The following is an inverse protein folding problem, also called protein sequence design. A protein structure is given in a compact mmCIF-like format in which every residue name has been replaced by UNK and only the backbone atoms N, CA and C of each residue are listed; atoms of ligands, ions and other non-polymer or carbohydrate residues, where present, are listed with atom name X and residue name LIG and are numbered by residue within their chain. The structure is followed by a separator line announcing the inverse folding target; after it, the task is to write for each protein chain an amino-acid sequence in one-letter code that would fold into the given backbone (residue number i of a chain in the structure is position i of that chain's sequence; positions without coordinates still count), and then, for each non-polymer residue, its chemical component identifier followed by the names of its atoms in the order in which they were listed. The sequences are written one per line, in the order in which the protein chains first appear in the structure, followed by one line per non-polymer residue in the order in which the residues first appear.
data_IF_091491538534
#
_entry.id   IF_091491538534
#
_cell.length_a   1.000
_cell.length_b   1.000
_cell.length_c   1.000
_cell.angle_alpha   90.00
_cell.angle_beta   90.00
_cell.angle_gamma   90.00
#
_symmetry.space_group_name_H-M   'P 1'
#
loop_
_entity.id
_entity.type
_entity.pdbx_description
1 polymer ?
#
# COMPACT_ATOMS: atom_id res chain seq x y z
N UNK A 1 1.28 3.02 -3.39
CA UNK A 1 -0.08 1.59 -2.82
C UNK A 1 -1.28 2.70 -3.14
N UNK A 2 -1.75 3.74 -2.55
CA UNK A 2 -3.09 4.47 -2.69
C UNK A 2 -3.20 4.89 -4.59
N UNK A 3 -2.00 5.55 -4.80
CA UNK A 3 -2.51 5.83 -6.36
C UNK A 3 -2.55 5.22 -7.19
N UNK A 4 -2.74 3.47 -6.98
CA UNK A 4 -2.95 2.59 -7.79
C UNK A 4 -4.74 2.36 -7.48
N UNK A 5 -4.97 2.37 -5.99
CA UNK A 5 -5.86 2.14 -5.93
C UNK A 5 -6.96 3.78 -6.60
N UNK A 6 -6.46 5.01 -6.45
CA UNK A 6 -7.33 6.14 -6.89
C UNK A 6 -7.58 5.92 -8.33
N UNK A 7 -6.20 5.64 -9.12
CA UNK A 7 -6.46 5.56 -10.75
C UNK A 7 -7.61 4.49 -10.81
N UNK A 8 -7.75 3.38 -10.47
CA UNK A 8 -8.14 2.38 -10.93
C UNK A 8 -9.76 2.38 -10.34
N UNK A 9 -10.05 3.43 -9.21
CA UNK A 9 -11.39 3.77 -9.31
C UNK A 9 -11.92 4.38 -10.29
N UNK A 10 -11.07 5.60 -10.15
CA UNK A 10 -11.69 6.61 -11.20
C UNK A 10 -11.78 6.04 -12.93
N UNK A 11 -11.05 5.42 -13.24
CA UNK A 11 -10.99 4.89 -14.48
C UNK A 11 -12.47 3.83 -14.45
N UNK A 12 -12.71 3.27 -13.71
CA UNK A 12 -13.90 2.06 -13.41
C UNK A 12 -15.15 2.81 -13.33
N UNK A 13 -15.02 3.96 -12.80
CA UNK A 13 -16.53 5.16 -12.99
C UNK A 13 -17.13 5.60 -14.48
N UNK A 14 -15.85 5.27 -15.33
CA UNK A 14 -15.74 5.44 -16.92
C UNK A 14 -16.48 6.77 -17.21
N UNK A 15 -15.98 7.15 -16.64
CA UNK A 15 -16.43 9.25 -17.11
C UNK A 15 -14.75 10.01 -16.78
N UNK A 16 -13.56 9.25 -16.77
CA UNK A 16 -12.51 9.83 -16.29
C UNK A 16 -11.80 9.09 -17.23
N UNK A 17 -10.43 10.17 -17.80
CA UNK A 17 -9.41 9.44 -18.18
C UNK A 17 -8.31 10.03 -17.08
N UNK A 18 -7.25 8.88 -16.94
CA UNK A 18 -6.68 9.04 -15.53
C UNK A 18 -4.96 9.11 -16.12
N UNK A 19 -3.97 10.13 -15.98
CA UNK A 19 -2.91 9.67 -16.57
C UNK A 19 -2.27 9.57 -15.22
N UNK A 20 -1.39 8.48 -14.48
CA UNK A 20 -0.95 7.83 -13.63
C UNK A 20 0.62 7.92 -13.77
N UNK A 21 1.52 8.90 -13.20
CA UNK A 21 3.07 9.35 -13.08
C UNK A 21 3.56 8.75 -11.87
N UNK A 22 4.43 7.34 -12.15
CA UNK A 22 5.33 6.99 -11.55
C UNK A 22 6.71 7.34 -11.64
N UNK A 23 7.47 7.12 -10.99
CA UNK A 23 8.61 7.44 -10.77
C UNK A 23 9.82 6.48 -10.63
N UNK A 24 9.37 5.36 -10.27
CA UNK A 24 9.60 3.87 -10.29
C UNK A 24 9.46 2.74 -11.23
N UNK A 25 9.68 2.01 -11.46
CA UNK A 25 10.50 0.62 -12.00
C UNK A 25 8.73 0.10 -12.57
N UNK A 26 8.67 -0.99 -13.19
CA UNK A 26 7.53 -2.09 -13.54
C UNK A 26 7.93 -2.94 -12.28
N UNK A 27 6.50 -2.99 -11.73
CA UNK A 27 5.90 -4.65 -10.92
C UNK A 27 6.57 -5.79 -11.62
N UNK A 28 6.67 -6.17 -13.16
CA UNK A 28 6.76 -7.07 -13.34
C UNK A 28 7.88 -7.68 -13.38
N UNK A 29 8.82 -8.26 -12.18
CA UNK A 29 9.92 -8.44 -12.29
C UNK A 29 9.61 -10.36 -11.25
N UNK A 30 10.34 -11.17 -11.06
CA UNK A 30 10.17 -12.21 -10.28
C UNK A 30 10.53 -11.66 -8.55
N UNK A 31 11.95 -11.31 -8.63
CA UNK A 31 11.82 -11.15 -6.94
C UNK A 31 10.98 -9.98 -6.02
N UNK A 32 9.82 -9.31 -7.18
CA UNK A 32 8.99 -8.31 -6.59
C UNK A 32 7.90 -9.04 -6.34
N UNK A 33 7.49 -10.35 -6.97
CA UNK A 33 6.34 -11.39 -7.08
C UNK A 33 6.59 -12.09 -6.37
N UNK A 34 8.07 -12.94 -6.18
CA UNK A 34 7.94 -13.81 -4.48
C UNK A 34 7.89 -13.37 -3.43
N UNK A 35 7.27 -13.74 -2.74
CA UNK A 35 7.66 -13.27 -0.98
C UNK A 35 8.59 -13.01 -0.40
N UNK A 36 9.81 -14.26 -0.81
CA UNK A 36 10.98 -13.99 -0.18
C UNK A 36 11.80 -13.25 -0.89
N UNK A 37 11.54 -12.59 -1.86
CA UNK A 37 12.25 -11.19 -2.64
C UNK A 37 12.80 -10.24 -2.43
N UNK A 38 11.71 -9.67 -0.84
CA UNK A 38 12.11 -8.68 -0.06
C UNK A 38 13.64 -8.70 0.64
N UNK A 39 14.18 -9.81 1.03
CA UNK A 39 15.16 -9.60 1.70
C UNK A 39 16.56 -9.56 0.84
N UNK A 40 15.84 -9.67 -0.47
CA UNK A 40 17.22 -9.30 -1.49
C UNK A 40 16.99 -7.76 -2.26
N UNK A 41 15.21 -7.47 -1.77
CA UNK A 41 15.32 -6.01 -2.39
C UNK A 41 15.48 -5.12 -1.55
N UNK A 42 15.52 -5.09 -0.23
CA UNK A 42 15.95 -4.30 0.63
C UNK A 42 17.53 -3.96 1.20
N UNK A 43 18.30 -4.71 1.00
CA UNK A 43 20.26 -4.61 0.67
C UNK A 43 20.09 -4.23 -0.41
N UNK A 44 19.58 -2.82 -1.06
CA UNK A 44 20.07 -2.41 -2.22
C UNK A 44 19.22 -2.68 -3.41
N UNK A 45 18.66 -2.22 -4.21
CA UNK A 45 18.05 -2.66 -5.73
C UNK A 45 17.51 -1.56 -6.08
N UNK A 46 17.31 -1.45 -7.15
CA UNK A 46 16.98 -0.13 -8.00
C UNK A 46 15.46 -0.21 -7.95
N UNK A 47 14.29 -0.95 -7.25
CA UNK A 47 13.29 -0.93 -6.88
C UNK A 47 12.96 0.02 -5.52
N UNK A 48 14.17 0.35 -5.15
CA UNK A 48 13.89 1.09 -3.82
C UNK A 48 14.82 2.28 -3.81
N UNK A 49 14.23 3.29 -2.93
CA UNK A 49 15.02 4.65 -2.80
C UNK A 49 15.45 4.54 -1.23
N UNK A 50 16.74 4.89 -0.62
CA UNK A 50 16.58 5.35 0.56
C UNK A 50 16.32 6.58 1.26
N UNK A 51 15.99 7.09 2.17
CA UNK A 51 16.17 8.35 2.43
C UNK A 51 16.61 8.43 3.62
N UNK A 52 17.68 9.16 3.86
CA UNK A 52 17.94 9.28 5.61
C UNK A 52 17.37 10.37 6.70
N UNK A 53 17.73 10.13 7.72
CA UNK A 53 16.86 10.68 8.49
C UNK A 53 18.19 11.70 9.01
N UNK A 54 17.69 12.88 9.82
CA UNK A 54 18.73 14.04 10.30
C UNK A 54 19.27 12.88 11.70
N UNK A 55 20.62 13.26 12.23
CA UNK A 55 20.79 12.74 13.18
C UNK A 55 19.84 12.90 14.49
N UNK A 56 19.60 11.58 14.68
CA UNK A 56 18.40 11.10 16.36
C UNK A 56 19.37 11.38 17.46
N UNK A 57 19.12 12.53 18.29
CA UNK A 57 19.59 12.45 19.45
C UNK A 57 19.21 11.46 20.43
N UNK A 58 18.18 11.57 20.19
CA UNK A 58 18.01 10.40 21.76
C UNK A 58 18.30 9.14 21.02
N UNK A 59 19.06 8.38 20.24
CA UNK A 59 19.52 7.62 19.55
C UNK A 59 21.22 7.83 18.99
N UNK A 60 21.82 8.28 20.04
CA UNK A 60 23.20 8.33 19.78
C UNK A 60 23.74 9.25 18.58
N UNK A 61 22.89 10.23 17.98
CA UNK A 61 22.81 10.60 17.20
C UNK A 61 23.03 9.82 15.94
N UNK A 62 22.44 8.77 15.84
CA UNK A 62 22.14 7.48 14.72
C UNK A 62 21.31 8.41 13.43
N UNK A 63 22.25 8.23 12.40
CA UNK A 63 21.15 8.26 11.15
C UNK A 63 20.61 6.90 10.44
N UNK A 64 19.34 6.44 10.37
CA UNK A 64 18.63 5.47 9.75
C UNK A 64 18.69 5.83 8.10
N UNK A 65 18.68 4.62 7.64
CA UNK A 65 17.87 4.86 5.89
C UNK A 65 16.20 4.43 6.45
N UNK A 66 15.76 5.21 5.34
CA UNK A 66 14.03 4.63 5.71
C UNK A 66 13.63 4.15 4.12
N UNK A 67 14.06 2.98 3.78
CA UNK A 67 13.69 2.50 2.37
C UNK A 67 11.87 2.66 2.18
N UNK A 68 11.62 3.24 0.85
CA UNK A 68 10.82 3.52 0.05
C UNK A 68 11.26 2.63 -1.05
N UNK A 69 9.59 2.10 -1.94
CA UNK A 69 9.56 1.33 -2.95
C UNK A 69 9.73 2.33 -4.37
N UNK A 70 10.65 2.18 -5.14
CA UNK A 70 10.63 3.12 -6.16
C UNK A 70 10.07 2.11 -7.19
N UNK A 71 8.80 1.73 -7.66
CA UNK A 71 8.02 0.73 -8.55
C UNK A 71 6.87 1.20 -8.00
N UNK A 72 5.84 0.91 -9.19
CA UNK A 72 4.41 0.69 -9.41
C UNK A 72 3.60 0.11 -8.34
N UNK A 73 2.99 0.60 -7.52
CA UNK A 73 2.50 -0.27 -6.56
C UNK A 73 3.10 0.46 -5.00
N UNK A 74 4.52 1.41 -5.08
CA UNK A 74 5.26 1.76 -4.04
C UNK A 74 5.54 0.42 -2.99
N UNK A 75 4.77 1.11 -1.92
CA UNK A 75 5.57 0.14 -0.76
C UNK A 75 5.10 -1.32 -0.37
N UNK A 76 3.75 -1.55 -1.42
CA UNK A 76 2.87 -2.88 -1.33
C UNK A 76 3.92 -3.68 -2.40
N UNK A 77 4.25 -3.52 -3.07
CA UNK A 77 5.42 -4.30 -4.07
C UNK A 77 6.61 -4.81 -3.58
N UNK A 78 6.92 -4.05 -2.20
CA UNK A 78 8.40 -4.35 -1.51
C UNK A 78 8.24 -4.77 0.00
N UNK A 79 7.02 -4.72 0.33
CA UNK A 79 6.60 -4.75 1.61
C UNK A 79 7.03 -6.19 2.01
N UNK A 80 7.19 -6.78 3.30
CA UNK A 80 6.85 -7.90 3.57
C UNK A 80 5.41 -8.73 3.67
N UNK A 81 4.29 -8.72 3.08
CA UNK A 81 2.90 -8.67 2.80
C UNK A 81 1.89 -8.67 3.91
N UNK A 82 2.71 -8.72 5.01
CA UNK A 82 2.20 -9.28 6.49
C UNK A 82 0.52 -8.43 6.22
N UNK A 83 -0.53 -9.22 6.12
CA UNK A 83 -2.12 -8.35 6.24
C UNK A 83 -2.62 -8.15 7.64
N UNK A 84 -2.73 -6.71 7.80
CA UNK A 84 -2.63 -6.29 9.43
C UNK A 84 -3.53 -4.94 9.55
N UNK A 85 -4.48 -4.78 10.23
CA UNK A 85 -5.47 -3.31 10.38
C UNK A 85 -4.82 -2.71 11.55
N UNK A 86 -4.88 -1.51 11.64
CA UNK A 86 -5.27 -0.54 12.88
C UNK A 86 -6.44 -1.05 13.66
N UNK A 87 -6.23 -1.33 15.24
CA UNK A 87 -7.57 -1.50 16.03
C UNK A 87 -8.80 -0.86 15.25
N UNK A 88 -9.85 -1.00 15.45
CA UNK A 88 -11.60 -0.15 15.53
C UNK A 88 -10.82 1.29 16.47
N UNK A 89 -10.13 0.96 17.60
CA UNK A 89 -9.89 2.45 18.20
C UNK A 89 -8.54 3.84 17.40
N UNK A 90 -7.89 3.26 16.89
CA UNK A 90 -7.17 4.02 15.97
C UNK A 90 -7.26 4.84 14.83
N UNK A 91 -9.14 3.85 14.56
CA UNK A 91 -9.38 5.13 13.33
C UNK A 91 -10.53 6.32 13.75
N UNK A 92 -11.09 5.22 14.89
CA UNK A 92 -11.70 6.18 16.01
C UNK A 92 -10.62 7.72 16.22
N UNK A 93 -10.13 7.24 16.72
CA UNK A 93 -9.07 8.28 17.19
C UNK A 93 -9.07 9.18 15.98
N UNK A 94 -8.43 9.30 14.71
CA UNK A 94 -8.09 10.08 13.55
C UNK A 94 -9.58 10.51 13.39
N UNK A 95 -10.44 9.48 13.18
CA UNK A 95 -11.99 10.79 13.11
C UNK A 95 -11.99 11.34 14.16
N UNK A 96 -11.72 11.30 15.67
CA UNK A 96 -11.91 12.78 16.35
C UNK A 96 -11.27 13.95 16.02
N UNK A 97 -9.84 13.40 15.04
CA UNK A 97 -8.65 14.72 15.10
C UNK A 97 -9.57 15.57 14.10
N UNK A 98 -10.06 14.76 12.84
CA UNK A 98 -10.54 15.21 11.61
C UNK A 98 -11.78 15.82 11.52
N UNK A 99 -13.11 15.35 12.22
CA UNK A 99 -14.08 15.52 12.64
C UNK A 99 -14.36 17.14 12.19
N UNK A 100 -13.60 18.01 12.89
CA UNK A 100 -13.62 19.31 12.75
C UNK A 100 -13.45 20.23 11.33
N UNK A 101 -12.55 19.28 10.33
CA UNK A 101 -11.79 19.89 9.39
C UNK A 101 -13.10 19.97 8.10
N UNK A 102 -13.54 20.67 7.12
CA UNK A 102 -14.72 20.91 6.74
C UNK A 102 -14.39 19.45 4.78
N UNK A 103 -13.71 18.83 5.20
CA UNK A 103 -13.58 17.85 4.06
C UNK A 103 -13.88 17.17 3.76
N UNK A 104 -15.07 16.76 5.01
CA UNK A 104 -15.91 15.91 4.75
C UNK A 104 -15.47 13.93 5.28
N UNK A 105 -14.21 14.01 5.12
CA UNK A 105 -13.58 13.07 5.53
C UNK A 105 -14.43 12.27 7.17
N UNK A 106 -14.55 11.05 6.40
CA UNK A 106 -15.26 10.53 8.08
C UNK A 106 -14.43 8.73 7.91
N UNK A 107 -13.64 8.72 8.88
CA UNK A 107 -12.23 7.95 9.43
C UNK A 107 -12.93 7.08 10.32
N UNK A 108 -14.35 7.54 11.03
CA UNK A 108 -14.29 6.53 11.75
C UNK A 108 -14.73 4.72 11.76
N UNK A 109 -14.25 3.72 12.78
CA UNK A 109 -14.18 2.43 12.33
C UNK A 109 -15.07 2.00 11.18
N UNK A 110 -16.44 1.91 11.55
CA UNK A 110 -17.83 1.69 11.02
C UNK A 110 -17.70 1.67 9.27
N UNK A 111 -17.18 2.91 8.81
CA UNK A 111 -16.96 3.21 7.57
C UNK A 111 -15.89 2.82 7.14
N UNK A 112 -14.45 2.88 7.64
CA UNK A 112 -13.00 2.09 7.21
C UNK A 112 -13.09 0.94 7.24
N UNK A 113 -14.04 0.04 7.79
CA UNK A 113 -14.28 -1.34 7.64
C UNK A 113 -14.96 -1.39 6.40
N UNK A 114 -15.72 -0.96 5.83
CA UNK A 114 -16.20 -1.57 4.41
C UNK A 114 -15.27 -1.12 3.59
N UNK A 115 -14.11 -0.32 3.55
CA UNK A 115 -13.31 -0.36 2.70
C UNK A 115 -12.42 -1.29 2.58
N UNK A 116 -12.14 -1.55 3.96
CA UNK A 116 -11.22 -3.06 4.18
C UNK A 116 -12.19 -4.07 3.02
N UNK A 117 -13.01 -4.26 3.53
CA UNK A 117 -13.84 -5.95 3.31
C UNK A 117 -14.16 -5.29 1.71
N UNK A 118 -14.45 -4.56 1.19
CA UNK A 118 -14.62 -4.07 -0.01
C UNK A 118 -13.41 -4.17 -0.76
N UNK A 119 -11.86 -4.16 -0.30
CA UNK A 119 -11.04 -4.41 -1.27
C UNK A 119 -10.03 -5.87 -1.12
N UNK A 120 -10.79 -6.47 -0.27
CA UNK A 120 -10.32 -7.88 0.30
C UNK A 120 -10.42 -9.54 -0.60
N UNK A 121 -9.81 -9.81 -0.43
CA UNK A 121 -10.11 -11.36 -1.08
C UNK A 121 -9.76 -11.89 -0.16
N UNK A 122 -10.28 -12.61 0.83
CA UNK A 122 -9.54 -13.89 1.86
C UNK A 122 -9.99 -15.13 1.02
N UNK A 123 -9.11 -16.04 1.16
CA UNK A 123 -9.45 -17.75 0.93
C UNK A 123 -10.10 -18.06 2.12
N UNK A 124 -9.43 -17.73 3.27
CA UNK A 124 -10.41 -18.73 4.31
C UNK A 124 -11.47 -17.69 5.36
N UNK A 125 -11.65 -16.59 5.04
CA UNK A 125 -12.52 -15.91 6.51
C UNK A 125 -13.43 -14.83 5.61
N UNK A 126 -14.53 -15.50 5.72
CA UNK A 126 -15.54 -14.68 5.58
C UNK A 126 -17.01 -14.44 6.58
N UNK A 127 -16.59 -13.15 6.67
CA UNK A 127 -18.05 -12.65 7.97
C UNK A 127 -18.49 -11.64 7.60
N UNK A 128 -18.74 -10.54 8.61
CA UNK A 128 -18.78 -9.23 8.70
C UNK A 128 -17.52 -8.20 8.78
N UNK A 129 -16.43 -8.78 9.10
CA UNK A 129 -15.07 -8.36 9.15
C UNK A 129 -13.86 -8.45 7.92
N UNK A 130 -14.62 -9.27 7.13
CA UNK A 130 -13.67 -9.90 6.08
C UNK A 130 -14.29 -10.15 4.95
N UNK A 131 -14.05 -9.42 3.31
CA UNK A 131 -14.30 -9.96 1.99
C UNK A 131 -14.01 -10.97 1.18
N UNK A 132 -14.25 -11.43 0.15
CA UNK A 132 -13.75 -11.99 -0.55
C UNK A 132 -14.29 -11.77 -1.96
N UNK A 133 -14.25 -11.08 -2.23
CA UNK A 133 -14.73 -10.53 -3.30
C UNK A 133 -13.76 -9.20 -3.91
N UNK A 134 -12.91 -8.76 -2.99
CA UNK A 134 -12.13 -7.51 -3.38
C UNK A 134 -10.95 -8.07 -4.42
N UNK A 135 -10.28 -7.20 -5.11
CA UNK A 135 -9.29 -7.02 -5.55
C UNK A 135 -7.83 -7.87 -5.15
N UNK A 136 -7.90 -7.26 -3.67
CA UNK A 136 -6.51 -7.65 -3.11
C UNK A 136 -6.65 -9.16 -2.68
N UNK A 137 -5.85 -9.97 -2.80
CA UNK A 137 -6.03 -11.28 -2.25
C UNK A 137 -4.87 -11.11 -1.24
N UNK A 138 -5.74 -12.24 -0.33
CA UNK A 138 -5.40 -12.55 1.21
C UNK A 138 -5.40 -14.07 1.20
N UNK A 139 -4.02 -14.33 1.90
CA UNK A 139 -4.32 -16.07 2.09
C UNK A 139 -3.58 -16.67 3.38
N UNK A 140 -3.61 -16.98 4.11
CA UNK A 140 -2.84 -18.22 5.04
C UNK A 140 -1.36 -18.44 4.70
N UNK A 141 -0.28 -18.64 5.21
CA UNK A 141 0.86 -19.05 5.00
C UNK A 141 0.89 -20.64 4.17
N UNK A 142 1.72 -20.12 2.73
CA UNK A 142 1.62 -21.62 2.48
C UNK A 142 2.36 -22.60 2.84
N UNK A 143 3.55 -22.28 3.99
CA UNK A 143 4.10 -22.77 4.69
C UNK A 143 4.55 -22.32 6.14
N UNK A 144 4.25 -22.91 7.08
CA UNK A 144 4.77 -23.17 8.51
C UNK A 144 6.09 -23.57 9.00
N UNK A 145 6.77 -22.70 9.10
CA UNK A 145 8.07 -23.63 10.06
C UNK A 145 7.95 -23.82 11.08
N UNK A 146 8.55 -25.11 11.49
CA UNK A 146 8.52 -26.04 12.95
C UNK A 146 8.74 -25.04 13.59
N UNK A 147 9.59 -24.07 13.68
CA UNK A 147 10.59 -23.63 14.89
C UNK A 147 9.14 -22.37 14.90
N UNK A 148 8.48 -22.09 14.05
CA UNK A 148 7.12 -21.21 14.30
C UNK A 148 6.01 -21.59 14.97
N UNK A 149 5.88 -22.90 14.68
CA UNK A 149 4.96 -23.91 15.46
C UNK A 149 5.48 -23.94 17.14
N UNK A 150 6.76 -24.09 17.44
CA UNK A 150 6.92 -24.04 18.45
C UNK A 150 6.99 -23.30 19.17
N UNK A 151 7.26 -21.72 18.50
CA UNK A 151 7.44 -20.55 19.22
C UNK A 151 5.93 -20.37 19.66
N UNK A 152 4.80 -20.56 18.57
CA UNK A 152 3.34 -20.27 19.35
C UNK A 152 3.23 -21.58 20.26
N UNK A 153 3.25 -22.46 20.19
CA UNK A 153 2.72 -23.34 21.54
C UNK A 153 3.29 -23.28 22.64
N UNK A 154 4.33 -23.27 22.55
CA UNK A 154 5.44 -22.27 23.93
C UNK A 154 4.99 -20.69 24.55
N UNK A 155 4.63 -19.75 23.66
CA UNK A 155 3.61 -18.67 24.18
C UNK A 155 2.05 -19.17 24.51
N UNK A 156 1.17 -20.21 23.92
CA UNK A 156 0.27 -20.42 24.45
C UNK A 156 0.53 -21.61 25.78
N UNK A 157 1.65 -22.09 26.23
CA UNK A 157 1.73 -23.15 27.61
C UNK A 157 1.88 -21.37 28.50
N UNK A 158 2.32 -20.30 28.13
CA UNK A 158 2.34 -19.13 29.02
C UNK A 158 0.98 -18.45 29.20
N UNK A 159 -0.03 -19.07 29.34
CA UNK A 159 -1.17 -18.16 29.21
C UNK A 159 -2.03 -17.50 27.69
N UNK A 160 -0.96 -17.06 27.06
CA UNK A 160 -1.44 -16.07 25.83
C UNK A 160 -2.56 -17.15 24.90
N UNK A 161 -3.72 -16.64 25.14
CA UNK A 161 -4.27 -17.62 24.09
C UNK A 161 -3.89 -17.57 22.13
N UNK A 162 -4.44 -18.60 21.65
CA UNK A 162 -4.57 -18.54 20.22
C UNK A 162 -5.09 -17.90 19.42
N UNK A 163 -4.83 -16.84 18.65
CA UNK A 163 -5.76 -16.02 17.57
C UNK A 163 -5.62 -16.38 15.97
N UNK A 164 -6.52 -17.43 16.18
CA UNK A 164 -6.78 -17.14 13.77
C UNK A 164 -6.86 -15.97 13.20
N UNK A 165 -6.97 -14.88 13.73
CA UNK A 165 -7.85 -13.68 13.45
C UNK A 165 -6.82 -12.57 13.66
N UNK A 166 -5.80 -12.24 13.10
CA UNK A 166 -5.49 -10.77 13.91
C UNK A 166 -6.04 -9.45 13.74
N UNK A 167 -6.83 -9.76 12.13
CA UNK A 167 -8.08 -8.87 11.96
C UNK A 167 -9.56 -9.23 12.27
N UNK A 168 -9.88 -9.69 13.38
CA UNK A 168 -11.35 -9.96 13.81
C UNK A 168 -11.46 -9.54 14.78
N UNK A 169 -12.46 -9.98 16.21
CA UNK A 169 -12.75 -8.63 16.94
C UNK A 169 -11.82 -8.68 18.09
N UNK A 170 -10.78 -9.54 18.13
CA UNK A 170 -9.58 -9.59 18.98
C UNK A 170 -8.21 -9.45 18.26
N UNK A 171 -7.21 -8.48 18.77
CA UNK A 171 -6.12 -8.74 18.21
C UNK A 171 -5.07 -9.39 19.01
N UNK A 172 -5.31 -9.28 20.61
CA UNK A 172 -4.65 -10.01 21.32
C UNK A 172 -4.07 -11.21 21.38
N UNK A 173 -3.29 -12.04 21.66
CA UNK A 173 -3.06 -13.42 21.61
C UNK A 173 -1.67 -14.05 20.48
N UNK A 174 -1.34 -15.45 20.24
CA UNK A 174 -0.25 -15.42 19.29
C UNK A 174 -0.75 -16.60 18.18
N UNK A 175 -0.51 -16.38 16.79
CA UNK A 175 -1.04 -17.02 15.74
C UNK A 175 -0.18 -16.79 14.54
N UNK A 176 -0.45 -16.70 13.63
CA UNK A 176 0.28 -16.64 12.05
C UNK A 176 -0.64 -15.53 11.24
N UNK A 177 0.01 -14.61 10.76
CA UNK A 177 -0.74 -13.54 10.25
C UNK A 177 -1.08 -14.15 8.92
N UNK A 178 -1.84 -13.90 8.39
CA UNK A 178 -2.51 -13.76 6.66
C UNK A 178 -1.34 -12.77 5.90
N UNK A 179 -1.64 -13.44 4.54
CA UNK A 179 -0.60 -12.80 3.80
C UNK A 179 -0.79 -11.70 2.71
N UNK A 180 -0.86 -10.64 2.16
CA UNK A 180 -1.30 -10.05 0.72
C UNK A 180 -0.78 -10.91 -0.68
N UNK A 181 -0.98 -12.54 -0.61
CA UNK A 181 -0.43 -12.91 -1.39
C UNK A 181 -1.45 -14.30 -1.88
N UNK A 182 -1.51 -14.98 -3.09
CA UNK A 182 -1.83 -16.19 -3.48
C UNK A 182 -1.21 -17.34 -4.20
N UNK A 183 -1.05 -18.98 -3.88
CA UNK A 183 -0.16 -19.27 -4.59
C UNK A 183 1.12 -19.00 -5.00
N UNK A 184 1.52 -18.33 -3.86
CA UNK A 184 2.95 -17.78 -3.70
C UNK A 184 3.56 -16.77 -4.72
N UNK A 185 2.40 -15.93 -5.04
CA UNK A 185 2.28 -14.79 -5.66
C UNK A 185 2.09 -13.91 -4.61
N UNK A 186 2.69 -12.59 -4.67
CA UNK A 186 2.13 -11.04 -4.30
C UNK A 186 1.20 -10.29 -4.70
N UNK A 187 0.34 -10.02 -3.97
CA UNK A 187 -0.86 -9.23 -4.29
C UNK A 187 -0.68 -7.61 -3.72
N UNK A 188 0.24 -6.92 -4.52
CA UNK A 188 0.55 -5.91 -4.70
C UNK A 188 -0.82 -4.70 -4.84
N UNK A 189 -0.76 -3.86 -4.87
CA UNK A 189 -1.54 -2.77 -5.22
C UNK A 189 -1.32 -2.50 -6.66
N UNK A 190 -0.33 -2.81 -7.25
CA UNK A 190 0.03 -2.60 -8.92
C UNK A 190 -1.21 -3.81 -9.50
N UNK A 191 -0.53 -5.25 -8.76
CA UNK A 191 -1.50 -6.64 -9.37
C UNK A 191 -2.85 -6.52 -9.22
N UNK A 192 -3.53 -5.90 -7.87
CA UNK A 192 -4.73 -5.84 -7.50
C UNK A 192 -5.50 -5.13 -8.77
N UNK A 193 -5.01 -3.84 -8.83
CA UNK A 193 -5.83 -2.77 -9.22
C UNK A 193 -5.36 -2.15 -10.75
N UNK A 194 -3.87 -2.35 -10.97
CA UNK A 194 -3.43 -1.82 -12.53
C UNK A 194 -3.71 -2.18 -13.41
N UNK A 195 -3.22 -4.07 -12.69
CA UNK A 195 -2.94 -5.29 -14.20
C UNK A 195 -4.60 -5.91 -14.86
N UNK A 196 -5.64 -5.81 -14.03
CA UNK A 196 -6.72 -5.68 -14.44
C UNK A 196 -7.24 -4.29 -15.55
N UNK A 197 -6.07 -3.46 -15.17
CA UNK A 197 -6.99 -2.37 -16.60
C UNK A 197 -5.47 -1.93 -17.37
N UNK A 198 -4.77 -2.54 -17.31
CA UNK A 198 -3.64 -2.43 -18.19
C UNK A 198 -3.98 -2.36 -20.23
N UNK A 199 -5.10 -2.58 -20.30
CA UNK A 199 -5.80 -2.37 -21.79
C UNK A 199 -6.46 -1.38 -21.21
N UNK A 200 -7.05 -0.95 -20.86
CA UNK A 200 -8.43 0.64 -20.56
C UNK A 200 -7.88 1.85 -20.99
N UNK A 201 -8.27 2.67 -21.79
CA UNK A 201 -8.03 2.97 -22.83
C UNK A 201 -7.99 4.50 -21.63
N UNK A 202 -8.71 4.50 -20.97
CA UNK A 202 -8.69 5.53 -19.92
C UNK A 202 -7.74 5.50 -19.01
N UNK A 203 -7.04 4.58 -18.76
CA UNK A 203 -5.71 4.85 -18.29
C UNK A 203 -4.64 4.68 -18.88
N UNK A 204 -3.61 6.17 -18.68
CA UNK A 204 -2.44 6.36 -19.32
C UNK A 204 -1.31 6.09 -18.03
N UNK A 205 -0.83 5.07 -18.13
CA UNK A 205 0.40 4.84 -17.32
C UNK A 205 1.40 4.86 -17.69
N UNK A 206 2.84 5.94 -17.13
CA UNK A 206 3.84 6.08 -17.61
C UNK A 206 5.06 6.07 -15.99
N UNK A 207 5.86 5.32 -16.34
CA UNK A 207 6.94 5.17 -15.47
C UNK A 207 8.06 5.86 -16.03
N UNK A 208 8.68 5.64 -14.96
CA UNK A 208 10.28 6.54 -14.62
C UNK A 208 9.68 8.10 -15.12
N UNK A 209 9.08 8.67 -14.72
CA UNK A 209 8.30 9.92 -14.70
C UNK A 209 8.13 10.81 -13.23
N UNK A 210 9.33 11.28 -13.08
CA UNK A 210 9.81 11.77 -11.62
C UNK A 210 9.33 13.06 -11.19
N UNK A 211 8.13 13.14 -11.14
CA UNK A 211 7.28 14.89 -10.69
C UNK A 211 8.01 15.22 -9.59
N UNK A 212 8.16 16.80 -10.29
CA UNK A 212 9.05 17.79 -9.37
C UNK A 212 8.39 18.68 -8.51
N UNK A 213 7.09 19.64 -9.58
CA UNK A 213 6.33 20.76 -9.01
C UNK A 213 5.24 20.11 -9.42
N UNK A 214 4.08 20.74 -8.57
CA UNK A 214 2.83 20.90 -8.71
C UNK A 214 2.98 22.93 -9.25
N UNK A 215 2.13 22.91 -10.73
CA UNK A 215 1.70 24.27 -10.87
C UNK A 215 0.30 24.89 -10.49
N UNK A 216 0.11 25.51 -9.52
CA UNK A 216 -0.66 26.64 -9.11
C UNK A 216 -0.70 27.42 -9.95
N UNK A 217 -1.81 28.42 -10.08
CA UNK A 217 -2.76 28.98 -10.76
C UNK A 217 -4.26 29.86 -10.15
N UNK A 218 -4.04 30.25 -9.48
CA UNK A 218 -5.42 31.47 -9.09
C UNK A 218 -5.61 30.29 -7.92
N UNK A 219 -5.03 30.22 -6.72
CA UNK A 219 -5.43 28.89 -6.21
C UNK A 219 -5.48 27.14 -6.22
N UNK A 220 -5.68 27.33 -7.26
CA UNK A 220 -5.88 26.31 -8.24
C UNK A 220 -4.81 25.09 -8.61
N UNK A 221 -4.58 23.89 -8.47
CA UNK A 221 -3.78 23.12 -9.12
C UNK A 221 -4.22 22.41 -10.30
N UNK A 222 -3.39 23.21 -11.48
CA UNK A 222 -3.59 23.47 -13.13
C UNK A 222 -2.77 22.51 -13.28
N UNK A 223 -1.53 21.90 -13.45
CA UNK A 223 -0.93 21.09 -14.08
C UNK A 223 0.52 20.62 -13.16
N UNK A 224 1.41 19.36 -13.61
CA UNK A 224 1.95 18.89 -12.85
C UNK A 224 3.35 18.92 -13.70
N UNK A 225 4.84 19.57 -13.48
CA UNK A 225 5.99 18.97 -13.97
C UNK A 225 6.82 18.43 -13.75
N UNK A 226 7.23 17.03 -14.68
CA UNK A 226 7.68 15.51 -14.30
C UNK A 226 9.25 15.45 -15.21
N UNK A 227 10.09 14.64 -14.87
CA UNK A 227 10.95 14.32 -15.65
C UNK A 227 10.69 12.84 -16.18
N UNK A 228 10.72 13.01 -17.79
CA UNK A 228 10.57 11.61 -18.23
C UNK A 228 11.95 10.71 -18.31
N UNK A 229 11.98 9.66 -18.76
CA UNK A 229 12.88 8.39 -18.30
C UNK A 229 14.01 8.57 -19.39
N UNK A 230 14.06 9.76 -20.45
CA UNK A 230 15.22 10.58 -21.03
C UNK A 230 15.76 11.64 -20.13
N UNK A 231 15.42 12.14 -19.11
CA UNK A 231 15.43 13.12 -18.12
C UNK A 231 15.02 14.61 -18.68
N UNK A 232 13.65 14.12 -19.87
CA UNK A 232 13.49 15.51 -20.59
C UNK A 232 12.20 15.96 -19.98
N UNK A 233 12.24 17.20 -19.95
CA UNK A 233 11.12 17.82 -18.25
C UNK A 233 10.13 18.22 -19.37
N UNK A 234 8.37 17.90 -18.84
CA UNK A 234 7.72 17.77 -19.46
C UNK A 234 6.52 18.17 -18.38
N UNK A 235 5.43 18.80 -19.23
CA UNK A 235 4.22 19.26 -18.04
C UNK A 235 3.46 18.67 -18.43
N UNK A 236 2.47 17.88 -17.84
CA UNK A 236 1.13 17.55 -17.80
C UNK A 236 0.09 18.31 -17.20
N UNK A 237 -1.41 18.83 -18.20
CA UNK A 237 -2.40 19.46 -17.31
C UNK A 237 -3.45 18.78 -17.11
N UNK A 238 -3.91 18.88 -16.38
CA UNK A 238 -5.36 18.46 -15.52
C UNK A 238 -6.35 19.44 -15.82
N UNK A 239 -7.67 18.63 -16.29
CA UNK A 239 -9.05 19.89 -16.33
C UNK A 239 -10.08 19.39 -15.04
N UNK A 240 -9.70 18.53 -14.18
CA UNK A 240 -9.72 18.69 -13.31
C UNK A 240 -9.21 18.39 -11.77
N UNK A 241 -9.03 17.39 -11.31
CA UNK A 241 -8.42 17.13 -10.14
C UNK A 241 -6.57 16.43 -10.00
N UNK A 242 -5.77 17.31 -9.39
CA UNK A 242 -4.52 16.75 -9.27
C UNK A 242 -4.27 16.06 -7.83
N UNK A 243 -4.34 14.69 -7.95
CA UNK A 243 -3.71 13.64 -6.45
C UNK A 243 -2.48 13.18 -6.24
N UNK A 244 -2.17 14.00 -4.97
CA UNK A 244 -0.73 13.73 -5.01
C UNK A 244 -0.86 12.52 -3.91
N UNK A 245 -0.16 11.33 -4.41
CA UNK A 245 0.22 10.39 -3.75
C UNK A 245 1.42 9.30 -4.31
N UNK A 246 2.25 10.48 -4.27
CA UNK A 246 3.86 10.44 -3.64
C UNK A 246 4.28 9.48 -2.66
N UNK A 247 3.45 9.02 -1.67
CA UNK A 247 4.16 8.72 -0.69
C UNK A 247 4.48 9.31 0.65
N UNK A 248 4.68 8.88 2.10
CA UNK A 248 4.20 9.92 3.24
C UNK A 248 5.71 11.02 3.08
N UNK A 249 6.75 10.37 2.63
CA UNK A 249 8.15 11.48 2.79
C UNK A 249 7.83 12.28 1.31
N UNK A 250 7.23 12.55 0.30
CA UNK A 250 7.77 13.16 -1.11
C UNK A 250 5.96 13.69 -1.44
N UNK A 251 4.85 13.63 -0.86
CA UNK A 251 3.59 13.73 -0.70
C UNK A 251 3.44 15.61 -0.18
#
# INVERSE_FOLDING_TARGET
SSGCVAAARLVSEGKRRVLLLEAGHSYHHPLLNMPPGIFKLINGSKYMTYHQTVPQSHLSNRVHDIPQGNVLGGGSSVNAQCYIRGRPSDYDEWDSIVRGSNDGANWAWENVLTHFTRMENNNRLQNQLHGVKGPLLVSDPGHINEVSRWFVQTVQEKGEPFNHDFNGERQRGVGFYQFMNRNGKRSSAANAYIEPLANNPNLILQLHCKVHKINIQNETARSVTYKDRAGVEKIAYSNSDIILSAGALMS
#
